data_IF_284066355771
#
_entry.id   IF_284066355771
#
_cell.length_a   1.000
_cell.length_b   1.000
_cell.length_c   1.000
_cell.angle_alpha   90.00
_cell.angle_beta   90.00
_cell.angle_gamma   90.00
#
_symmetry.space_group_name_H-M   'P 1'
#
loop_
_entity.id
_entity.type
_entity.pdbx_description
1 polymer ?
#
# COMPACT_ATOMS: atom_id res chain seq x y z
N UNK A 1 2.99 -63.00 39.02
CA UNK A 1 1.58 -62.91 38.69
C UNK A 1 1.40 -61.50 38.83
N UNK A 2 1.93 -60.00 37.84
CA UNK A 2 2.43 -60.41 36.31
C UNK A 2 1.24 -59.78 35.64
N UNK A 3 1.20 -58.34 35.22
CA UNK A 3 0.85 -57.53 34.22
C UNK A 3 0.85 -56.32 34.80
N UNK A 4 1.80 -55.64 33.97
CA UNK A 4 1.24 -54.49 33.26
C UNK A 4 0.49 -53.57 33.03
N UNK A 5 0.18 -52.47 33.70
CA UNK A 5 0.88 -51.07 32.76
C UNK A 5 -0.43 -51.09 31.30
N UNK A 6 -0.93 -49.87 31.95
CA UNK A 6 -1.01 -49.23 30.02
C UNK A 6 -1.75 -47.99 31.02
N UNK A 7 -0.66 -46.64 31.25
CA UNK A 7 -1.51 -45.61 30.98
C UNK A 7 -1.09 -44.99 29.42
N UNK A 8 -1.51 -44.48 28.73
CA UNK A 8 -1.84 -44.24 27.51
C UNK A 8 -1.93 -42.81 27.79
N UNK A 9 -0.93 -41.66 27.31
CA UNK A 9 -1.99 -40.55 26.91
C UNK A 9 -2.26 -40.48 25.70
N UNK A 10 -3.25 -40.38 25.37
CA UNK A 10 -3.83 -39.56 23.76
C UNK A 10 -3.46 -38.00 24.13
N UNK A 11 -2.30 -37.54 23.85
CA UNK A 11 -1.77 -36.14 23.99
C UNK A 11 -1.72 -36.06 22.05
N UNK A 12 -2.99 -35.52 21.44
CA UNK A 12 -3.34 -35.30 19.90
C UNK A 12 -3.88 -34.62 19.67
N UNK A 13 -3.80 -33.28 20.65
CA UNK A 13 -4.59 -31.83 20.68
C UNK A 13 -4.02 -31.29 19.72
N UNK A 14 -2.62 -31.18 19.71
CA UNK A 14 -1.91 -29.54 19.36
C UNK A 14 -1.64 -29.36 18.37
N UNK A 15 -1.90 -30.15 16.81
CA UNK A 15 -1.61 -30.52 15.60
C UNK A 15 -2.57 -29.73 14.69
N UNK A 16 -3.60 -29.98 15.02
CA UNK A 16 -4.65 -29.30 14.72
C UNK A 16 -4.83 -27.64 14.66
N UNK A 17 -4.65 -27.38 16.07
CA UNK A 17 -4.83 -25.95 16.34
C UNK A 17 -3.80 -25.32 15.76
N UNK A 18 -2.60 -25.78 15.90
CA UNK A 18 -1.03 -25.32 15.39
C UNK A 18 -1.29 -25.02 13.76
N UNK A 19 -1.89 -26.12 12.74
CA UNK A 19 -2.29 -25.66 11.57
C UNK A 19 -2.88 -24.35 11.68
N UNK A 20 -4.03 -24.81 11.97
CA UNK A 20 -5.18 -23.66 11.62
C UNK A 20 -4.78 -22.36 11.41
N UNK A 21 -4.22 -21.97 13.19
CA UNK A 21 -3.18 -20.72 13.34
C UNK A 21 -2.24 -20.40 12.32
N UNK A 22 -1.70 -21.41 11.82
CA UNK A 22 -0.47 -20.91 10.53
C UNK A 22 -1.52 -20.75 9.38
N UNK A 23 -2.12 -21.26 8.99
CA UNK A 23 -3.15 -21.00 7.71
C UNK A 23 -3.53 -19.18 7.70
N UNK A 24 -4.39 -19.09 8.67
CA UNK A 24 -4.92 -18.00 8.77
C UNK A 24 -3.72 -16.75 9.25
N UNK A 25 -2.44 -17.14 9.73
CA UNK A 25 -1.19 -15.67 9.50
C UNK A 25 -0.67 -15.75 8.36
N UNK A 26 -1.08 -16.85 7.31
CA UNK A 26 -0.63 -17.10 5.88
C UNK A 26 -1.53 -15.73 4.86
N UNK A 27 -3.11 -16.38 5.73
CA UNK A 27 -4.31 -15.31 4.63
C UNK A 27 -4.17 -14.11 4.93
N UNK A 28 -3.95 -13.96 6.14
CA UNK A 28 -3.87 -12.20 6.95
C UNK A 28 -2.16 -11.67 5.68
N UNK A 29 -1.11 -12.31 6.17
CA UNK A 29 0.04 -11.76 5.44
C UNK A 29 -0.42 -11.66 4.09
N UNK A 30 -0.87 -12.92 3.07
CA UNK A 30 -1.47 -12.23 1.52
C UNK A 30 -2.33 -10.88 1.42
N UNK A 31 -3.66 -10.91 2.31
CA UNK A 31 -4.21 -9.70 2.47
C UNK A 31 -3.33 -8.31 2.62
N UNK A 32 -2.26 -8.39 3.65
CA UNK A 32 -1.87 -6.98 3.75
C UNK A 32 -0.85 -7.18 2.80
N UNK A 33 -0.17 -7.48 2.30
CA UNK A 33 0.75 -7.79 0.85
C UNK A 33 -0.28 -7.18 -0.65
N UNK A 34 -1.41 -7.67 -0.61
CA UNK A 34 -2.59 -7.59 -1.53
C UNK A 34 -2.62 -5.70 -1.63
N UNK A 35 -3.17 -5.61 -0.24
CA UNK A 35 -3.65 -3.79 0.06
C UNK A 35 -2.56 -3.23 0.19
N UNK A 36 -1.51 -3.68 0.82
CA UNK A 36 0.29 -2.48 0.02
C UNK A 36 0.12 -2.62 -1.48
N UNK A 37 0.15 -3.08 -2.08
CA UNK A 37 -0.05 -3.49 -3.96
C UNK A 37 -0.91 -2.48 -4.15
N UNK A 38 -2.26 -2.76 -3.79
CA UNK A 38 -3.26 -2.04 -4.46
C UNK A 38 -2.84 -0.37 -3.99
N UNK A 39 -2.66 -0.01 -3.16
CA UNK A 39 -2.20 1.20 -2.84
C UNK A 39 -1.11 1.41 -3.21
N UNK A 40 -0.32 0.99 -3.49
CA UNK A 40 0.82 1.37 -4.22
C UNK A 40 0.38 2.08 -6.12
N UNK A 41 -0.29 1.00 -6.76
CA UNK A 41 -1.08 0.87 -7.79
C UNK A 41 -1.78 2.29 -7.65
N UNK A 42 -2.72 2.73 -6.79
CA UNK A 42 -3.32 4.04 -6.67
C UNK A 42 -2.37 5.16 -7.07
N UNK A 43 -1.49 5.19 -7.06
CA UNK A 43 -0.17 6.40 -6.89
C UNK A 43 1.06 6.00 -7.78
N UNK A 44 0.61 4.60 -8.73
CA UNK A 44 1.59 5.02 -9.89
C UNK A 44 0.86 5.72 -11.10
N UNK A 45 1.91 5.61 -12.33
CA UNK A 45 1.16 6.68 -13.42
C UNK A 45 0.71 5.69 -14.06
N UNK A 46 0.44 4.37 -13.96
CA UNK A 46 -0.82 3.42 -14.64
C UNK A 46 -1.41 2.50 -14.00
N UNK A 47 -2.11 3.06 -13.13
CA UNK A 47 -2.95 2.35 -11.86
C UNK A 47 -3.48 0.97 -12.67
N UNK A 48 -4.14 1.19 -13.90
CA UNK A 48 -4.76 -0.36 -14.16
C UNK A 48 -3.99 -1.32 -14.61
N UNK A 49 -2.55 -0.98 -15.22
CA UNK A 49 -1.60 -1.44 -15.26
C UNK A 49 -1.02 -2.65 -14.43
N UNK A 50 -0.66 -2.00 -12.99
CA UNK A 50 -0.63 -2.44 -11.94
C UNK A 50 -1.66 -3.37 -11.14
N UNK A 51 -3.13 -2.68 -11.47
CA UNK A 51 -3.96 -4.06 -10.77
C UNK A 51 -4.19 -5.26 -11.81
N UNK A 52 -4.30 -5.01 -13.14
CA UNK A 52 -4.21 -6.13 -13.49
C UNK A 52 -2.84 -7.07 -13.72
N UNK A 53 -1.24 -6.36 -13.56
CA UNK A 53 -0.76 -7.52 -12.99
C UNK A 53 -0.61 -7.98 -11.11
N UNK A 54 -1.75 -7.11 -10.59
CA UNK A 54 -1.71 -7.84 -9.55
C UNK A 54 -2.99 -9.06 -9.95
N UNK A 55 -3.67 -9.17 -10.47
CA UNK A 55 -4.83 -10.41 -11.23
C UNK A 55 -3.77 -11.27 -11.85
N UNK A 56 -3.15 -11.22 -11.94
CA UNK A 56 -2.16 -12.67 -12.43
C UNK A 56 -1.16 -13.09 -11.80
N UNK A 57 -1.22 -12.77 -10.38
CA UNK A 57 -0.14 -12.40 -9.54
C UNK A 57 -0.21 -14.35 -8.93
N UNK A 58 0.42 -15.06 -9.43
CA UNK A 58 0.35 -16.53 -8.75
C UNK A 58 0.07 -17.07 -7.34
N UNK A 59 1.23 -16.03 -7.06
CA UNK A 59 1.40 -16.15 -5.55
C UNK A 59 0.50 -15.50 -4.22
N UNK A 60 -0.26 -14.88 -4.77
CA UNK A 60 -1.89 -14.59 -4.38
C UNK A 60 -2.67 -15.21 -4.60
N UNK A 61 -3.95 -15.97 -3.50
CA UNK A 61 -5.02 -16.40 -3.04
C UNK A 61 -5.80 -16.03 -4.56
N UNK A 62 -6.81 -17.27 -5.21
CA UNK A 62 -7.43 -17.03 -5.98
C UNK A 62 -8.57 -15.49 -5.96
N UNK A 63 -9.40 -15.64 -4.77
CA UNK A 63 -10.31 -15.01 -4.31
C UNK A 63 -9.81 -12.97 -4.61
N UNK A 64 -8.23 -13.12 -4.19
CA UNK A 64 -7.87 -11.86 -4.15
C UNK A 64 -7.70 -11.20 -5.53
N UNK A 65 -7.10 -12.07 -6.46
CA UNK A 65 -7.15 -12.30 -7.74
C UNK A 65 -8.46 -11.92 -8.73
N UNK A 66 -9.25 -12.23 -8.28
CA UNK A 66 -10.84 -12.43 -8.61
C UNK A 66 -11.11 -10.90 -8.23
N UNK A 67 -10.91 -10.36 -6.89
CA UNK A 67 -11.27 -8.96 -6.80
C UNK A 67 -10.30 -8.13 -7.91
N UNK A 68 -9.02 -8.48 -7.73
CA UNK A 68 -7.88 -7.50 -9.07
C UNK A 68 -8.59 -7.19 -10.36
N UNK A 69 -9.43 -8.77 -10.56
CA UNK A 69 -9.87 -8.78 -12.31
C UNK A 69 -11.25 -7.97 -12.57
N UNK A 70 -12.04 -8.31 -11.19
CA UNK A 70 -13.33 -7.32 -11.34
C UNK A 70 -13.02 -5.44 -11.61
N UNK A 71 -11.52 -5.23 -10.65
CA UNK A 71 -11.23 -3.58 -10.13
C UNK A 71 -11.35 -3.51 -11.60
N UNK A 72 -10.43 -4.24 -12.39
CA UNK A 72 -9.68 -3.91 -13.98
C UNK A 72 -10.55 -3.98 -14.97
N UNK A 73 -11.51 -4.57 -14.50
CA UNK A 73 -13.23 -4.49 -15.58
C UNK A 73 -13.71 -2.97 -15.95
N UNK A 74 -13.56 -2.84 -14.54
CA UNK A 74 -14.24 -1.66 -13.70
C UNK A 74 -13.19 -0.01 -14.18
N UNK A 75 -12.07 -0.65 -15.39
CA UNK A 75 -11.22 0.46 -14.86
C UNK A 75 -11.13 1.86 -14.99
N UNK A 76 -12.44 2.89 -15.74
CA UNK A 76 -12.58 3.96 -15.55
C UNK A 76 -12.61 4.22 -13.93
N UNK A 77 -13.28 3.39 -12.93
CA UNK A 77 -13.53 4.09 -11.34
C UNK A 77 -12.18 3.99 -10.78
N UNK A 78 -11.34 2.95 -10.87
CA UNK A 78 -10.01 3.19 -10.69
C UNK A 78 -9.17 3.99 -10.69
N UNK A 79 -9.29 4.39 -12.18
CA UNK A 79 -8.37 5.55 -12.53
C UNK A 79 -8.88 7.18 -12.06
N UNK A 80 -10.18 7.57 -12.00
CA UNK A 80 -10.53 8.54 -11.33
C UNK A 80 -10.25 8.15 -9.85
N UNK A 81 -10.52 7.22 -8.84
CA UNK A 81 -10.11 7.55 -7.61
C UNK A 81 -8.52 7.59 -7.35
N UNK A 82 -7.68 7.38 -8.00
CA UNK A 82 -6.01 7.56 -8.27
C UNK A 82 -6.33 8.91 -8.56
N UNK A 83 -6.70 9.71 -9.45
CA UNK A 83 -7.01 11.16 -9.74
C UNK A 83 -7.44 12.06 -8.40
N UNK A 84 -8.59 11.44 -7.82
CA UNK A 84 -9.25 12.23 -6.72
C UNK A 84 -7.93 12.20 -5.73
N UNK A 85 -7.87 11.04 -5.33
CA UNK A 85 -6.40 10.98 -4.41
C UNK A 85 -4.98 11.74 -4.82
N UNK A 86 -4.38 11.51 -5.89
CA UNK A 86 -3.66 12.94 -6.06
C UNK A 86 -4.13 14.40 -5.56
N UNK A 87 -4.94 14.80 -6.46
CA UNK A 87 -5.67 15.96 -6.61
C UNK A 87 -6.12 16.34 -4.84
N UNK A 88 -6.53 15.55 -3.73
CA UNK A 88 -6.94 15.43 -2.48
C UNK A 88 -5.31 15.60 -1.87
N UNK A 89 -4.44 14.76 -2.30
CA UNK A 89 -2.86 15.15 -1.37
C UNK A 89 -2.78 16.59 -2.18
N UNK A 90 -2.66 16.83 -3.19
CA UNK A 90 -1.96 18.05 -3.73
C UNK A 90 -2.75 19.21 -2.87
N UNK A 91 -4.13 19.05 -2.59
CA UNK A 91 -4.98 20.18 -1.96
C UNK A 91 -4.18 20.53 -0.71
N UNK A 92 -4.07 19.54 -0.09
CA UNK A 92 -3.50 19.32 1.26
C UNK A 92 -1.92 19.65 1.79
N UNK A 93 -1.36 19.43 0.68
CA UNK A 93 0.32 19.82 0.47
C UNK A 93 0.11 21.12 -0.08
N UNK A 94 -0.61 22.63 -0.43
CA UNK A 94 -0.98 23.15 -0.63
C UNK A 94 -1.09 24.17 0.34
N UNK A 95 -2.25 23.66 1.06
CA UNK A 95 -2.79 24.09 2.69
C UNK A 95 -1.78 24.10 3.55
N UNK A 96 -0.65 22.82 3.90
CA UNK A 96 -0.06 22.82 4.45
C UNK A 96 1.07 23.36 4.32
N UNK A 97 1.94 23.47 3.36
CA UNK A 97 2.73 23.98 3.18
C UNK A 97 3.25 25.74 2.40
N UNK A 98 3.82 26.39 3.09
CA UNK A 98 3.65 27.93 2.35
C UNK A 98 4.60 27.90 1.33
N UNK A 99 6.10 26.74 1.56
CA UNK A 99 6.97 26.72 0.64
C UNK A 99 6.54 25.88 -0.67
N UNK A 100 6.06 24.90 -0.48
CA UNK A 100 5.29 24.32 -1.65
C UNK A 100 4.19 25.11 -2.96
N UNK A 101 3.44 26.13 -1.77
CA UNK A 101 2.84 27.03 -2.75
C UNK A 101 3.09 27.97 -3.33
N UNK A 102 4.36 28.60 -2.84
CA UNK A 102 5.29 30.09 -3.20
C UNK A 102 5.77 29.04 -4.47
N UNK A 103 6.54 27.89 -4.06
CA UNK A 103 7.02 26.83 -5.47
C UNK A 103 6.17 26.75 -6.53
N UNK A 104 5.11 26.59 -6.30
CA UNK A 104 4.10 25.87 -7.47
C UNK A 104 3.87 27.06 -8.34
N UNK A 105 3.46 28.86 -7.39
CA UNK A 105 2.87 30.06 -8.10
C UNK A 105 4.38 30.36 -8.83
N UNK A 106 5.51 29.85 -8.86
CA UNK A 106 6.73 30.30 -9.28
C UNK A 106 6.93 29.37 -10.89
N UNK A 107 6.82 28.23 -10.63
CA UNK A 107 7.15 26.86 -11.65
C UNK A 107 5.92 26.02 -11.36
N UNK A 108 5.16 26.10 -11.78
CA UNK A 108 3.83 25.07 -11.98
C UNK A 108 4.20 23.54 -12.47
N UNK A 109 5.05 23.94 -13.67
CA UNK A 109 5.73 22.55 -14.29
C UNK A 109 5.94 22.14 -13.40
N UNK A 110 7.74 22.53 -12.60
CA UNK A 110 8.31 22.24 -12.63
C UNK A 110 7.50 21.33 -10.90
N UNK A 111 6.73 22.31 -10.40
CA UNK A 111 6.62 21.98 -8.68
C UNK A 111 5.58 20.81 -9.36
N UNK A 112 4.83 20.75 -10.25
CA UNK A 112 4.09 19.44 -10.24
C UNK A 112 5.06 18.17 -10.88
N UNK A 113 5.81 18.13 -11.35
CA UNK A 113 6.82 16.97 -11.52
C UNK A 113 7.30 16.66 -9.95
N UNK A 114 7.85 17.28 -9.35
CA UNK A 114 8.31 17.17 -7.90
C UNK A 114 7.10 16.58 -7.18
N UNK A 115 5.78 16.92 -7.48
CA UNK A 115 4.42 16.30 -6.45
C UNK A 115 4.60 14.89 -6.98
N UNK A 116 4.57 14.97 -8.58
CA UNK A 116 4.33 13.47 -9.00
C UNK A 116 5.52 12.74 -8.42
N UNK A 117 6.42 13.15 -8.29
CA UNK A 117 7.58 12.45 -8.07
C UNK A 117 7.64 11.79 -5.85
N UNK A 118 7.22 13.03 -5.31
CA UNK A 118 6.53 12.99 -4.08
C UNK A 118 5.77 11.38 -3.95
N UNK A 119 4.55 11.85 -4.34
CA UNK A 119 3.14 11.28 -4.44
C UNK A 119 3.53 9.70 -4.63
N UNK A 120 4.36 9.38 -5.50
CA UNK A 120 4.57 8.33 -6.08
C UNK A 120 5.57 7.15 -4.90
N UNK A 121 6.15 8.10 -4.47
CA UNK A 121 7.57 7.66 -3.41
C UNK A 121 6.83 7.46 -1.97
N UNK A 122 5.74 8.18 -1.37
CA UNK A 122 5.35 8.50 -0.50
C UNK A 122 3.91 8.06 -0.13
N UNK A 123 3.44 7.20 0.89
CA UNK A 123 2.26 7.14 0.70
C UNK A 123 1.13 8.36 2.00
N UNK A 124 0.53 9.13 1.51
CA UNK A 124 -0.20 9.32 2.82
C UNK A 124 -0.62 9.12 4.02
N UNK A 125 0.19 9.49 5.16
CA UNK A 125 0.30 9.48 6.54
C UNK A 125 -0.64 9.61 7.49
N UNK A 126 -1.33 10.65 7.47
CA UNK A 126 -2.02 11.36 8.13
C UNK A 126 -3.38 12.24 7.69
N UNK A 127 -3.88 12.51 8.86
CA UNK A 127 -5.15 13.13 8.50
C UNK A 127 -5.00 14.90 8.20
N UNK A 128 -5.01 15.61 7.20
CA UNK A 128 -4.89 16.61 6.87
C UNK A 128 -3.72 17.95 6.71
N UNK A 129 -3.77 19.03 6.60
CA UNK A 129 -2.70 19.80 5.45
C UNK A 129 -1.06 19.60 6.60
N UNK A 130 -1.43 19.89 7.38
CA UNK A 130 -0.12 19.77 8.36
C UNK A 130 1.03 18.74 8.76
N UNK A 131 0.21 17.54 8.18
CA UNK A 131 0.90 16.04 8.20
C UNK A 131 1.35 15.89 6.59
N UNK A 132 0.66 16.16 5.90
CA UNK A 132 1.12 15.94 4.14
C UNK A 132 2.01 17.28 3.93
N UNK A 133 2.66 18.10 4.73
CA UNK A 133 3.57 18.99 4.72
C UNK A 133 5.00 18.67 5.38
N UNK A 134 4.60 18.59 6.43
CA UNK A 134 5.57 17.54 7.35
C UNK A 134 6.07 16.20 6.58
N UNK A 135 5.29 15.49 5.93
CA UNK A 135 5.85 14.50 5.34
C UNK A 135 6.39 14.43 3.67
N UNK A 136 6.07 15.64 2.99
CA UNK A 136 6.90 16.16 2.23
C UNK A 136 8.21 16.92 2.06
N UNK A 137 8.29 17.77 3.40
CA UNK A 137 9.07 17.53 3.63
C UNK A 137 10.34 17.11 4.11
N UNK A 138 10.05 16.35 5.18
CA UNK A 138 11.15 15.31 5.48
C UNK A 138 11.34 14.29 4.27
N UNK A 139 10.56 14.00 3.61
CA UNK A 139 11.11 13.45 2.05
C UNK A 139 11.73 14.49 1.63
N UNK A 140 11.22 15.38 0.80
CA UNK A 140 12.44 16.51 0.40
C UNK A 140 14.27 16.31 1.04
N UNK A 141 13.88 16.36 2.48
CA UNK A 141 15.37 16.70 3.45
C UNK A 141 16.18 15.18 2.64
N UNK A 142 14.96 14.09 2.62
CA UNK A 142 16.01 12.51 2.71
C UNK A 142 16.80 12.66 1.06
N UNK A 143 15.89 13.56 -0.38
CA UNK A 143 16.22 13.24 -1.45
C UNK A 143 17.38 14.43 -1.56
N UNK A 144 17.67 15.33 -1.08
CA UNK A 144 18.60 16.38 -0.98
C UNK A 144 20.15 15.80 -0.71
N UNK A 145 20.04 14.55 0.70
CA UNK A 145 20.44 14.25 1.41
C UNK A 145 21.62 13.11 0.50
N UNK A 146 20.68 12.18 -0.58
CA UNK A 146 20.67 11.67 -1.41
C UNK A 146 21.78 11.85 -2.89
N UNK A 147 21.88 13.20 -3.15
CA UNK A 147 22.15 13.55 -4.44
C UNK A 147 22.89 14.42 -3.97
N UNK A 148 24.04 14.36 -3.50
CA UNK A 148 24.97 15.00 -2.79
C UNK A 148 25.85 15.74 -4.60
N UNK A 149 25.73 16.78 -4.82
CA UNK A 149 26.04 18.16 -6.13
C UNK A 149 27.50 17.93 -6.59
#
# INVERSE_FOLDING_TARGET
MGAHDDRRPDDDGDGEAGAASAAERASRAAHARFEARVAAALRAPDPLAEIRALAEDASLPEELRAAARCASGQGTGLALSALLIARLRFEMLMQGSTWAAGQFERDPAAFAALFRAYHRARPSRGYGPACEAACFEAWLAQRTRETPG
#
